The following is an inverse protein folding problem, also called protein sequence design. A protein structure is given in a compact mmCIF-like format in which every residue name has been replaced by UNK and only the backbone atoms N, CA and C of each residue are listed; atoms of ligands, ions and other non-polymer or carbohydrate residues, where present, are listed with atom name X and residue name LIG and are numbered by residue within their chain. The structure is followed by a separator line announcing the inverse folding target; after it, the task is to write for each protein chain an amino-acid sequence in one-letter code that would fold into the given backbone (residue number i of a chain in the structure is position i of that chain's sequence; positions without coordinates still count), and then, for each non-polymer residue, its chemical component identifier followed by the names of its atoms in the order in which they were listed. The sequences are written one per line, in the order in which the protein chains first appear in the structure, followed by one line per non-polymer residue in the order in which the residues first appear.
data_IF_658277576004
#
_entry.id   IF_658277576004
#
_cell.length_a   1.000
_cell.length_b   1.000
_cell.length_c   1.000
_cell.angle_alpha   90.00
_cell.angle_beta   90.00
_cell.angle_gamma   90.00
#
_symmetry.space_group_name_H-M   'P 1'
#
loop_
_entity.id
_entity.type
_entity.pdbx_description
1 polymer ?
#
# COMPACT_ATOMS: atom_id res chain seq x y z
N UNK A 1 16.46 -5.00 -19.85
CA UNK A 1 16.48 -3.41 -18.93
C UNK A 1 15.29 -3.93 -17.99
N UNK A 2 15.31 -4.17 -16.61
CA UNK A 2 13.96 -4.31 -16.26
C UNK A 2 13.89 -3.26 -15.19
N UNK A 3 13.40 -2.27 -15.80
CA UNK A 3 12.46 -0.76 -14.71
C UNK A 3 12.25 -1.38 -13.56
N UNK A 4 12.62 -1.67 -12.56
CA UNK A 4 12.14 -1.83 -11.09
C UNK A 4 10.90 -0.46 -10.90
N UNK A 5 9.59 -0.97 -11.27
CA UNK A 5 8.65 -0.32 -10.77
C UNK A 5 8.55 0.89 -9.19
N UNK A 6 9.03 1.44 -9.23
CA UNK A 6 9.30 1.96 -8.07
C UNK A 6 7.67 1.97 -7.40
N UNK A 7 7.56 1.12 -5.76
CA UNK A 7 6.61 0.84 -5.26
C UNK A 7 5.91 2.17 -4.77
N UNK A 8 4.86 2.06 -4.40
CA UNK A 8 4.04 3.17 -4.12
C UNK A 8 3.20 2.85 -2.31
N UNK A 9 3.74 3.79 -1.64
CA UNK A 9 3.05 4.03 -0.21
C UNK A 9 2.02 4.24 0.30
N UNK A 10 1.11 4.07 0.39
CA UNK A 10 -0.36 4.92 0.65
C UNK A 10 -0.19 5.10 2.27
N UNK A 11 0.11 6.12 2.85
CA UNK A 11 0.16 6.91 4.32
C UNK A 11 -1.06 6.65 5.17
N UNK A 12 -1.56 6.10 5.88
CA UNK A 12 -2.79 6.46 6.74
C UNK A 12 -3.06 7.55 7.51
N UNK A 13 -2.70 8.97 6.75
CA UNK A 13 -2.34 10.27 7.13
C UNK A 13 -3.24 11.37 6.08
N UNK A 14 -3.74 12.12 6.37
CA UNK A 14 -4.28 12.95 5.40
C UNK A 14 -3.14 14.02 4.83
N UNK A 15 -3.52 13.89 3.82
CA UNK A 15 -2.07 14.73 3.10
C UNK A 15 -2.10 16.07 3.01
N UNK A 16 -2.91 16.58 3.50
CA UNK A 16 -3.18 18.00 3.72
C UNK A 16 -3.02 18.70 5.19
N UNK A 17 -3.65 17.68 6.49
CA UNK A 17 -3.72 17.97 7.73
C UNK A 17 -2.71 17.62 8.23
N UNK A 18 -2.59 15.95 7.90
CA UNK A 18 -1.23 14.90 8.48
C UNK A 18 -2.23 14.68 9.70
N UNK A 19 -3.13 14.79 9.77
CA UNK A 19 -4.11 13.76 10.98
C UNK A 19 -4.03 12.10 10.45
N UNK A 20 -4.31 11.51 11.57
CA UNK A 20 -4.08 9.98 11.64
C UNK A 20 -5.38 9.35 10.97
N UNK A 21 -5.51 8.29 9.75
CA UNK A 21 -6.60 7.52 9.40
C UNK A 21 -7.47 7.16 10.32
N UNK A 22 -8.58 6.58 10.52
CA UNK A 22 -9.45 5.91 11.13
C UNK A 22 -10.29 5.07 10.19
N UNK A 23 -10.31 3.60 10.88
CA UNK A 23 -9.92 3.04 11.70
C UNK A 23 -8.20 2.50 11.34
N UNK A 24 -7.24 2.21 12.37
CA UNK A 24 -6.09 2.04 12.15
C UNK A 24 -6.15 0.85 11.67
N UNK A 25 -6.74 -0.19 11.44
CA UNK A 25 -6.83 -1.62 10.81
C UNK A 25 -6.93 -1.41 9.15
N UNK A 26 -7.15 -0.31 8.60
CA UNK A 26 -7.11 -0.36 7.06
C UNK A 26 -6.51 -0.73 6.06
N UNK A 27 -5.27 -0.52 6.74
CA UNK A 27 -3.93 -1.18 5.98
C UNK A 27 -4.47 -2.55 5.45
N UNK A 28 -4.60 -3.50 6.57
CA UNK A 28 -4.65 -4.92 6.73
C UNK A 28 -6.04 -4.98 5.83
N UNK A 29 -7.16 -4.90 6.60
CA UNK A 29 -8.37 -4.76 5.48
C UNK A 29 -8.45 -4.86 4.01
N UNK A 30 -7.54 -3.55 3.93
CA UNK A 30 -7.59 -3.11 2.15
C UNK A 30 -6.19 -4.43 1.73
N UNK A 31 -5.83 -4.61 2.28
CA UNK A 31 -4.91 -5.90 1.88
C UNK A 31 -5.14 -7.24 1.98
N UNK A 32 -6.42 -7.75 2.54
CA UNK A 32 -7.14 -8.84 2.92
C UNK A 32 -7.32 -9.08 1.16
N UNK A 33 -8.09 -8.60 0.32
CA UNK A 33 -8.32 -8.95 -0.66
C UNK A 33 -7.66 -9.45 -1.51
N UNK A 34 -6.27 -9.66 -1.10
CA UNK A 34 -5.13 -10.12 -1.60
C UNK A 34 -4.47 -11.08 -1.25
N UNK A 35 -4.96 -11.62 0.17
CA UNK A 35 -4.33 -12.43 1.45
C UNK A 35 -4.75 -13.78 0.82
N UNK A 36 -3.65 -14.52 1.48
CA UNK A 36 -4.33 -16.12 0.94
C UNK A 36 -4.17 -16.76 2.50
N UNK A 37 -5.08 -17.04 3.08
CA UNK A 37 -4.95 -17.93 4.39
C UNK A 37 -4.06 -18.88 4.08
N UNK A 38 -3.51 -19.75 5.13
CA UNK A 38 -2.94 -20.81 5.68
C UNK A 38 -2.70 -21.20 6.78
N UNK A 39 -2.93 -22.24 7.21
CA UNK A 39 -2.89 -22.91 8.63
C UNK A 39 -2.79 -22.02 9.79
N UNK A 40 -4.42 -20.69 9.54
CA UNK A 40 -4.59 -19.51 10.52
C UNK A 40 -3.34 -18.38 10.16
N UNK A 41 -2.77 -18.37 9.40
CA UNK A 41 -2.15 -17.24 9.12
C UNK A 41 -2.48 -16.35 7.91
N UNK A 42 -2.50 -15.25 7.76
CA UNK A 42 -2.67 -14.64 6.56
C UNK A 42 -1.37 -14.12 6.35
N UNK A 43 -0.99 -14.64 4.49
CA UNK A 43 -0.19 -14.26 4.17
C UNK A 43 -0.39 -13.02 2.76
N UNK A 44 0.12 -12.01 3.24
CA UNK A 44 -0.69 -10.47 2.28
C UNK A 44 0.33 -11.16 0.83
N UNK A 45 0.08 -10.71 0.14
CA UNK A 45 0.49 -10.28 -1.62
C UNK A 45 1.82 -9.35 -0.92
N UNK A 46 2.68 -9.44 -2.03
CA UNK A 46 3.84 -9.04 -2.25
C UNK A 46 3.84 -7.50 -3.05
N UNK A 47 2.11 -8.23 -3.82
CA UNK A 47 1.84 -6.75 -4.53
C UNK A 47 1.18 -5.76 -3.75
N UNK A 48 0.50 -6.23 -2.52
CA UNK A 48 -0.24 -5.19 -1.94
C UNK A 48 0.16 -5.91 -0.44
N UNK A 49 0.16 -5.42 0.42
CA UNK A 49 0.77 -5.12 1.76
C UNK A 49 0.73 -4.48 2.63
N UNK A 50 0.04 -4.76 4.03
CA UNK A 50 0.23 -3.58 5.06
C UNK A 50 1.65 -3.52 5.44
N UNK A 51 2.01 -2.14 6.24
CA UNK A 51 2.64 -1.53 6.79
C UNK A 51 2.71 -0.72 7.87
N UNK A 52 3.86 -0.67 8.35
CA UNK A 52 3.72 0.38 9.75
C UNK A 52 4.91 1.38 9.09
N UNK A 53 4.53 2.14 9.30
CA UNK A 53 5.94 3.36 8.92
C UNK A 53 5.24 4.89 9.87
N UNK A 54 6.27 5.63 10.78
CA UNK A 54 6.50 6.49 11.94
C UNK A 54 5.34 6.06 12.60
N UNK A 55 4.79 4.84 12.58
CA UNK A 55 4.00 4.52 13.71
C UNK A 55 2.09 4.57 13.01
N UNK A 56 1.79 5.31 12.21
CA UNK A 56 1.18 5.12 10.99
C UNK A 56 1.16 3.71 10.04
N UNK A 57 -0.34 3.83 9.84
CA UNK A 57 -0.71 2.50 9.05
C UNK A 57 -0.87 2.55 7.69
N UNK A 58 0.01 2.09 7.07
CA UNK A 58 0.60 2.45 5.63
C UNK A 58 0.39 1.11 4.61
N UNK A 59 -0.18 1.33 3.98
CA UNK A 59 -0.31 0.11 2.60
C UNK A 59 0.93 0.32 1.55
N UNK A 60 1.95 -0.91 1.29
CA UNK A 60 2.51 -0.77 -0.01
C UNK A 60 2.30 -1.76 -0.91
N UNK A 61 1.65 -0.77 -2.31
CA UNK A 61 1.13 -1.23 -3.78
C UNK A 61 2.75 -1.09 -4.70
N UNK A 62 2.98 -2.15 -5.04
CA UNK A 62 3.46 -2.34 -6.28
C UNK A 62 3.47 -2.50 -7.39
N UNK A 63 3.30 -1.32 -8.34
CA UNK A 63 3.06 -1.17 -9.67
C UNK A 63 2.65 -2.68 -10.59
N UNK A 64 3.66 -3.86 -10.58
CA UNK A 64 3.24 -4.79 -10.98
C UNK A 64 1.69 -5.43 -10.96
N UNK A 65 0.98 -4.86 -9.52
CA UNK A 65 -0.06 -4.89 -9.67
C UNK A 65 -1.34 -4.76 -10.69
N UNK A 66 -0.75 -3.48 -11.45
CA UNK A 66 -1.77 -2.74 -12.68
C UNK A 66 -1.40 -3.73 -13.63
N UNK A 67 -0.14 -4.61 -14.20
CA UNK A 67 -0.45 -5.41 -15.03
C UNK A 67 -0.95 -6.77 -15.06
N UNK A 68 -1.13 -7.12 -13.53
CA UNK A 68 -2.24 -8.71 -13.12
C UNK A 68 -3.70 -7.86 -13.06
N UNK A 69 -3.81 -7.33 -12.16
CA UNK A 69 -5.17 -6.90 -11.76
C UNK A 69 -5.18 -5.16 -11.95
N UNK A 70 -5.56 -4.46 -13.15
CA UNK A 70 -5.96 -3.11 -13.14
C UNK A 70 -6.96 -2.37 -12.25
N UNK A 71 -7.96 -2.87 -12.05
CA UNK A 71 -9.30 -2.61 -11.96
C UNK A 71 -8.73 -2.63 -10.65
N UNK A 72 -8.03 -3.33 -9.62
CA UNK A 72 -7.65 -3.60 -8.01
C UNK A 72 -6.92 -2.55 -7.91
N UNK A 73 -5.65 -2.31 -8.55
CA UNK A 73 -4.35 -1.09 -8.50
C UNK A 73 -4.97 0.05 -8.68
N UNK A 74 -5.97 0.39 -9.33
CA UNK A 74 -6.62 1.93 -9.92
C UNK A 74 -7.86 2.03 -8.40
N UNK A 75 -8.90 0.91 -8.36
CA UNK A 75 -9.49 0.74 -7.05
C UNK A 75 -8.79 1.23 -5.99
N UNK A 76 -7.75 0.59 -5.31
CA UNK A 76 -6.74 1.38 -4.05
C UNK A 76 -6.44 2.68 -4.71
N UNK A 77 -5.84 3.39 -5.40
CA UNK A 77 -5.18 4.35 -5.75
C UNK A 77 -6.44 5.52 -5.72
N UNK A 78 -7.81 4.93 -6.12
CA UNK A 78 -9.14 5.81 -5.81
C UNK A 78 -9.43 5.80 -4.25
N UNK A 79 -9.38 4.67 -3.78
CA UNK A 79 -9.74 4.88 -2.04
C UNK A 79 -8.72 5.95 -1.82
N UNK A 80 -7.40 5.79 -1.95
CA UNK A 80 -6.40 6.78 -1.51
C UNK A 80 -6.41 8.39 -1.35
N UNK A 81 -7.25 8.79 -2.73
CA UNK A 81 -8.03 10.00 -2.75
C UNK A 81 -8.80 10.38 -2.60
N UNK A 82 -9.69 9.47 -2.44
CA UNK A 82 -11.36 9.68 -1.93
C UNK A 82 -10.88 10.19 -0.51
N UNK A 83 -10.50 9.49 0.07
CA UNK A 83 -10.26 9.66 2.00
C UNK A 83 -8.78 10.58 2.12
N UNK A 84 -8.58 11.36 0.90
CA UNK A 84 -7.39 12.13 1.31
C UNK A 84 -5.83 11.77 1.94
N UNK A 85 -5.73 10.08 1.79
CA UNK A 85 -4.05 9.92 2.16
C UNK A 85 -3.16 10.13 1.50
N UNK A 86 -2.34 10.50 2.21
CA UNK A 86 -0.74 10.72 1.81
C UNK A 86 -0.20 9.69 0.77
N UNK A 87 0.04 10.28 -0.35
CA UNK A 87 0.50 9.00 -1.33
C UNK A 87 1.87 9.33 -1.53
N UNK A 88 2.90 8.16 -1.35
CA UNK A 88 4.56 8.51 -1.59
C UNK A 88 4.92 7.31 -2.33
N UNK A 89 5.33 8.07 -3.15
CA UNK A 89 6.76 7.13 -4.19
C UNK A 89 7.68 6.78 -3.52
N UNK A 90 7.97 5.82 -3.24
CA UNK A 90 9.30 5.05 -2.61
C UNK A 90 10.35 5.28 -3.83
N UNK A 91 10.75 6.05 -3.21
CA UNK A 91 12.52 6.71 -3.56
C UNK A 91 13.18 6.21 -2.93
N UNK A 92 13.30 4.87 -2.75
CA UNK A 92 14.40 3.91 -2.31
C UNK A 92 15.13 4.23 -3.26
N UNK A 93 15.89 4.89 -3.25
CA UNK A 93 17.51 5.05 -3.47
C UNK A 93 17.98 3.93 -3.00
N UNK A 94 18.52 2.50 -3.47
CA UNK A 94 18.99 1.28 -3.33
C UNK A 94 20.55 2.03 -2.83
N UNK A 95 21.08 2.57 -1.54
CA UNK A 95 22.07 2.38 -0.75
C UNK A 95 22.76 1.11 -1.31
N UNK A 96 22.88 0.27 -2.53
CA UNK A 96 24.08 -0.40 -2.58
C UNK A 96 24.67 -0.16 -1.87
N UNK A 97 25.17 -0.74 -0.61
CA UNK A 97 26.73 -1.26 0.08
C UNK A 97 27.23 -2.77 -0.16
#
# INVERSE_FOLDING_TARGET
MNKKSKKIIIEGVDADSGEIFRPSNWAERMSESMSTFNKRRIHYSPLLQPTTQNGHQCVVLDPKLKASNPILYQSILDFAKNNHLKICNDNSNESDS
#
